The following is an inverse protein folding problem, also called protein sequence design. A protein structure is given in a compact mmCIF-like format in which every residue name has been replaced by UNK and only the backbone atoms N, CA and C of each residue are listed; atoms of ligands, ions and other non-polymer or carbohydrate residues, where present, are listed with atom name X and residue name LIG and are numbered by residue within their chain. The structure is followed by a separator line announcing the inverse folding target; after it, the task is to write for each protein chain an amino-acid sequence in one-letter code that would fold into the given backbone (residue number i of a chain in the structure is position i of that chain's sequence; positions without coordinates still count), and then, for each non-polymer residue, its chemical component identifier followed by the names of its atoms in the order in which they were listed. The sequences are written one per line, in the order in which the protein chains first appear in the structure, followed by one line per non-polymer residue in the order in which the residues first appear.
data_IF_610367092749
#
_entry.id   IF_610367092749
#
_cell.length_a   1.000
_cell.length_b   1.000
_cell.length_c   1.000
_cell.angle_alpha   90.00
_cell.angle_beta   90.00
_cell.angle_gamma   90.00
#
_symmetry.space_group_name_H-M   'P 1'
#
loop_
_entity.id
_entity.type
_entity.pdbx_description
1 polymer ?
#
# COMPACT_ATOMS: atom_id res chain seq x y z
N UNK A 1 4.18 -19.20 3.38
CA UNK A 1 4.27 -18.23 2.36
C UNK A 1 3.40 -16.79 2.73
N UNK A 2 4.25 -15.64 2.59
CA UNK A 2 3.21 -14.18 2.92
C UNK A 2 2.99 -13.59 1.78
N UNK A 3 2.07 -12.65 1.87
CA UNK A 3 1.53 -11.44 0.90
C UNK A 3 2.82 -10.90 0.03
N UNK A 4 2.90 -10.89 -0.99
CA UNK A 4 3.95 -9.93 -1.66
C UNK A 4 3.37 -8.83 -2.35
N UNK A 5 3.27 -7.77 -1.30
CA UNK A 5 2.89 -6.23 -1.94
C UNK A 5 2.82 -5.48 -3.26
N UNK A 6 4.38 -6.10 -3.34
CA UNK A 6 5.70 -5.28 -4.49
C UNK A 6 4.82 -5.82 -5.48
N UNK A 7 5.38 -7.40 -6.05
CA UNK A 7 4.68 -8.01 -6.86
C UNK A 7 2.86 -8.05 -7.65
N UNK A 8 2.22 -7.87 -6.23
CA UNK A 8 0.67 -7.91 -6.25
C UNK A 8 0.27 -6.48 -7.02
N UNK A 9 1.22 -5.11 -6.62
CA UNK A 9 0.76 -3.81 -7.01
C UNK A 9 1.45 -3.92 -8.48
N UNK A 10 2.65 -4.01 -8.81
CA UNK A 10 3.35 -4.02 -9.91
C UNK A 10 2.00 -4.87 -11.42
N UNK A 11 1.60 -6.06 -11.05
CA UNK A 11 1.13 -6.37 -11.65
C UNK A 11 -0.04 -5.67 -11.90
N UNK A 12 -1.05 -5.59 -11.06
CA UNK A 12 -1.86 -4.36 -11.22
C UNK A 12 -1.55 -3.00 -11.73
N UNK A 13 -0.41 -2.43 -11.94
CA UNK A 13 0.46 -1.34 -12.84
C UNK A 13 -0.38 -1.63 -14.03
N UNK A 14 0.35 -2.82 -14.57
CA UNK A 14 0.70 -3.46 -15.62
C UNK A 14 -0.57 -3.51 -16.26
N UNK A 15 -1.34 -4.01 -15.81
CA UNK A 15 -2.92 -5.17 -16.22
C UNK A 15 -4.06 -4.14 -16.25
N UNK A 16 -4.25 -2.99 -15.31
CA UNK A 16 -5.03 -1.92 -15.57
C UNK A 16 -5.11 -1.02 -16.40
N UNK A 17 -6.17 -1.09 -17.46
CA UNK A 17 -5.75 -0.09 -18.82
C UNK A 17 -5.43 1.64 -18.45
N UNK A 18 -6.67 1.51 -17.42
CA UNK A 18 -6.38 3.40 -16.95
C UNK A 18 -4.95 3.53 -16.77
N UNK A 19 -4.04 2.74 -15.84
CA UNK A 19 -2.70 2.85 -15.81
C UNK A 19 -1.41 2.44 -16.80
N UNK A 20 -2.43 1.66 -17.21
CA UNK A 20 -1.04 1.18 -18.30
C UNK A 20 -0.93 1.99 -19.23
N UNK A 21 -1.94 2.31 -20.21
CA UNK A 21 -1.99 3.61 -20.91
C UNK A 21 -2.01 4.39 -20.84
N UNK A 22 -1.70 4.96 -19.83
CA UNK A 22 -1.34 6.40 -19.43
C UNK A 22 0.39 6.91 -19.95
N UNK A 23 0.41 7.59 -20.49
CA UNK A 23 2.00 8.77 -21.40
C UNK A 23 2.94 8.51 -20.19
N UNK A 24 2.96 7.68 -18.91
CA UNK A 24 4.21 8.03 -18.41
C UNK A 24 5.41 6.21 -18.19
N UNK A 25 6.49 6.25 -18.66
CA UNK A 25 7.19 5.04 -19.10
C UNK A 25 6.90 4.04 -17.45
N UNK A 26 6.80 4.48 -16.38
CA UNK A 26 7.14 3.62 -15.40
C UNK A 26 5.81 3.87 -14.49
N UNK A 27 5.01 3.27 -14.33
CA UNK A 27 3.43 3.25 -13.56
C UNK A 27 3.36 2.76 -12.06
N UNK A 28 4.80 2.36 -11.81
CA UNK A 28 5.20 1.54 -10.46
C UNK A 28 6.07 2.36 -9.70
N UNK A 29 6.32 2.56 -8.65
CA UNK A 29 7.11 2.70 -7.46
C UNK A 29 7.46 2.04 -6.27
N UNK A 30 8.17 1.48 -5.79
CA UNK A 30 8.27 1.02 -4.49
C UNK A 30 9.44 2.78 -3.59
N UNK A 31 8.43 3.12 -2.66
CA UNK A 31 9.69 3.82 -2.04
C UNK A 31 9.24 3.92 -0.29
N UNK A 32 10.35 3.50 0.00
CA UNK A 32 10.82 3.11 1.85
C UNK A 32 10.22 4.48 2.47
N UNK A 33 10.45 5.82 2.21
CA UNK A 33 9.87 6.77 2.91
C UNK A 33 9.19 7.76 1.86
N UNK A 34 8.84 8.85 2.92
CA UNK A 34 8.25 9.73 1.88
C UNK A 34 9.19 10.67 1.51
N UNK A 35 10.00 10.90 1.79
CA UNK A 35 11.24 11.70 1.29
C UNK A 35 11.61 11.24 0.04
N UNK A 36 12.12 9.46 -0.27
CA UNK A 36 11.65 9.19 -1.47
C UNK A 36 11.17 9.29 -2.67
N UNK A 37 10.12 9.32 -1.79
CA UNK A 37 8.88 9.20 -2.74
C UNK A 37 8.54 10.72 -3.35
N UNK A 38 8.68 11.78 -2.65
CA UNK A 38 8.82 12.80 -3.04
C UNK A 38 10.34 13.37 -4.21
N UNK A 39 11.46 13.10 -4.09
CA UNK A 39 12.41 12.82 -4.86
C UNK A 39 12.36 12.32 -6.03
N UNK A 40 11.46 10.99 -6.54
CA UNK A 40 11.37 10.53 -7.14
C UNK A 40 9.56 11.05 -8.07
N UNK A 41 9.03 11.42 -7.33
CA UNK A 41 7.81 12.30 -7.61
C UNK A 41 8.36 13.92 -8.80
N UNK A 42 9.33 14.17 -7.69
CA UNK A 42 10.06 15.31 -8.66
C UNK A 42 10.65 15.46 -9.68
N UNK A 43 11.23 14.20 -9.64
CA UNK A 43 12.00 13.75 -10.68
C UNK A 43 11.17 14.19 -12.66
N UNK A 44 9.78 12.97 -11.77
CA UNK A 44 8.89 12.98 -12.70
C UNK A 44 7.55 14.25 -12.97
N UNK A 45 8.50 15.46 -12.66
CA UNK A 45 7.26 16.57 -12.98
C UNK A 45 6.69 16.52 -13.97
N UNK A 46 6.83 16.50 -15.33
CA UNK A 46 6.57 16.17 -16.41
C UNK A 46 5.74 14.79 -17.01
N UNK A 47 5.92 13.95 -16.07
CA UNK A 47 5.25 13.05 -16.38
C UNK A 47 3.62 12.85 -16.36
N UNK A 48 2.64 12.96 -17.21
CA UNK A 48 1.53 12.78 -17.96
C UNK A 48 1.17 11.34 -17.55
N UNK A 49 0.39 11.17 -16.36
CA UNK A 49 -0.52 9.61 -15.78
C UNK A 49 -0.40 9.79 -14.45
N UNK A 50 -0.92 8.19 -14.07
CA UNK A 50 -1.36 7.80 -12.92
C UNK A 50 0.31 7.45 -12.74
N UNK A 51 0.28 7.41 -11.42
CA UNK A 51 1.64 6.92 -10.27
C UNK A 51 1.22 6.22 -9.15
N UNK A 52 1.78 4.80 -9.31
CA UNK A 52 1.25 4.07 -8.47
C UNK A 52 2.42 3.80 -7.29
N UNK A 53 2.35 4.34 -6.27
CA UNK A 53 3.27 3.86 -5.21
C UNK A 53 3.57 3.29 -3.95
N UNK A 54 3.92 2.42 -4.24
CA UNK A 54 3.96 1.29 -2.85
C UNK A 54 5.08 1.89 -1.91
N UNK A 55 4.18 1.97 -0.14
CA UNK A 55 5.23 2.22 0.54
C UNK A 55 5.89 1.33 1.60
N UNK A 56 6.57 0.28 1.66
CA UNK A 56 6.35 -0.81 2.32
C UNK A 56 7.22 -0.74 3.67
N UNK A 57 7.04 0.09 4.39
CA UNK A 57 7.21 0.23 6.01
C UNK A 57 7.24 -1.05 6.87
N UNK A 58 7.79 -1.79 7.36
CA UNK A 58 7.23 -2.99 7.94
C UNK A 58 6.89 -2.37 9.23
N UNK A 59 5.69 -2.43 9.19
CA UNK A 59 5.02 -1.83 10.70
C UNK A 59 3.73 -3.21 10.80
N UNK A 60 3.74 -3.68 11.85
CA UNK A 60 2.67 -4.87 12.40
C UNK A 60 2.09 -4.41 13.82
N UNK A 61 1.00 -4.53 13.98
CA UNK A 61 0.59 -4.51 15.79
C UNK A 61 -0.15 -6.23 15.75
N UNK A 62 0.14 -6.63 16.76
CA UNK A 62 -0.40 -7.62 17.24
C UNK A 62 -1.78 -7.39 17.87
N UNK A 63 -2.67 -8.38 17.63
CA UNK A 63 -4.04 -8.50 18.40
C UNK A 63 -4.38 -9.84 18.87
N UNK A 64 -4.62 -9.38 20.31
CA UNK A 64 -4.99 -10.52 21.24
C UNK A 64 -6.71 -11.03 20.68
N UNK A 65 -6.59 -11.75 20.87
CA UNK A 65 -8.39 -12.66 20.63
C UNK A 65 -8.00 -13.75 21.46
N UNK A 66 -8.30 -13.28 22.79
CA UNK A 66 -9.06 -13.98 24.12
C UNK A 66 -7.79 -15.05 24.25
N UNK A 67 -6.58 -14.43 24.08
CA UNK A 67 -5.56 -15.26 24.78
C UNK A 67 -4.55 -16.43 24.42
N UNK A 68 -5.98 -17.28 23.68
CA UNK A 68 -5.48 -18.09 23.07
C UNK A 68 -4.31 -18.30 21.58
N UNK A 69 -4.50 -17.15 20.97
CA UNK A 69 -3.45 -17.14 19.71
C UNK A 69 -3.61 -15.47 19.31
N UNK A 70 -2.64 -14.85 19.94
CA UNK A 70 -1.79 -13.54 19.55
C UNK A 70 -1.82 -13.84 18.02
N UNK A 71 -2.68 -13.02 16.97
CA UNK A 71 -2.11 -12.71 15.47
C UNK A 71 -1.40 -11.42 15.33
N UNK A 72 -0.58 -11.39 14.50
CA UNK A 72 0.03 -10.56 13.91
C UNK A 72 -0.82 -9.89 12.43
N UNK A 73 -0.47 -8.87 12.17
CA UNK A 73 -1.26 -8.05 11.26
C UNK A 73 -0.25 -7.11 10.51
N UNK A 74 0.11 -7.28 9.77
CA UNK A 74 1.01 -6.36 8.78
C UNK A 74 -0.07 -5.24 8.15
N UNK A 75 0.83 -3.94 8.29
CA UNK A 75 0.32 -3.15 7.75
C UNK A 75 0.99 -2.41 6.61
N UNK A 76 0.11 -2.19 5.25
CA UNK A 76 0.71 -1.86 3.83
C UNK A 76 0.17 -0.23 3.02
N UNK A 77 0.78 -0.12 2.52
CA UNK A 77 -0.12 1.76 1.94
C UNK A 77 0.59 1.87 0.57
N UNK A 78 -0.53 2.18 -0.12
CA UNK A 78 -0.08 2.71 -1.35
C UNK A 78 -0.93 4.01 -1.81
N UNK A 79 -0.35 4.90 -2.65
CA UNK A 79 -0.59 5.83 -2.91
C UNK A 79 -0.92 5.65 -4.80
N UNK A 80 -1.93 6.07 -5.10
CA UNK A 80 -2.80 6.33 -6.02
C UNK A 80 -2.35 8.12 -6.85
N UNK A 81 -1.13 8.24 -7.30
CA UNK A 81 -0.95 9.69 -7.66
C UNK A 81 -1.51 10.06 -9.40
N UNK A 82 -1.50 11.41 -9.42
CA UNK A 82 -1.80 11.97 -11.06
C UNK A 82 -1.16 13.33 -10.90
N UNK A 83 -0.34 13.48 -11.76
CA UNK A 83 0.23 15.27 -12.39
C UNK A 83 -0.89 15.94 -12.59
N UNK A 84 -0.32 17.29 -12.32
CA UNK A 84 -1.97 18.40 -12.67
C UNK A 84 -0.54 19.60 -13.21
N UNK A 85 -0.83 19.37 -14.48
CA UNK A 85 -0.64 20.76 -14.92
C UNK A 85 -1.41 22.10 -14.28
N UNK A 86 -0.36 23.40 -13.76
CA UNK A 86 -1.29 24.10 -13.12
C UNK A 86 -2.12 25.09 -13.87
N UNK A 87 -3.51 25.50 -13.15
CA UNK A 87 -4.34 26.49 -13.86
C UNK A 87 -5.99 26.74 -13.15
N UNK A 88 -6.18 25.77 -12.92
CA UNK A 88 -8.15 26.11 -12.28
C UNK A 88 -8.14 25.33 -11.15
N UNK A 89 -8.69 25.42 -9.75
CA UNK A 89 -9.24 24.96 -8.49
C UNK A 89 -10.02 23.68 -8.80
N UNK A 90 -10.50 23.63 -10.33
CA UNK A 90 -11.43 22.59 -10.60
C UNK A 90 -11.33 21.54 -10.95
N UNK A 91 -9.78 21.50 -11.21
CA UNK A 91 -9.09 20.41 -11.89
C UNK A 91 -8.66 19.84 -10.40
N UNK A 92 -8.33 20.31 -9.47
CA UNK A 92 -8.43 19.49 -8.48
C UNK A 92 -9.00 18.45 -7.95
N UNK A 93 -10.13 19.16 -7.73
CA UNK A 93 -11.48 17.69 -7.54
C UNK A 93 -11.32 17.03 -8.49
N UNK A 94 -11.86 17.21 -9.74
CA UNK A 94 -11.63 16.43 -10.76
C UNK A 94 -10.22 15.66 -10.89
N UNK A 95 -8.87 16.02 -10.37
CA UNK A 95 -7.92 14.57 -10.16
C UNK A 95 -8.56 13.42 -9.35
N UNK A 96 -9.16 14.13 -8.22
CA UNK A 96 -8.98 13.32 -6.70
C UNK A 96 -10.42 12.22 -7.25
N UNK A 97 -11.27 12.93 -7.80
CA UNK A 97 -12.92 11.88 -8.30
C UNK A 97 -12.26 10.63 -9.47
N UNK A 98 -11.07 11.24 -10.19
CA UNK A 98 -10.51 9.97 -11.12
C UNK A 98 -9.62 9.28 -10.92
N UNK A 99 -9.06 9.41 -9.37
CA UNK A 99 -8.18 8.88 -8.81
C UNK A 99 -8.72 8.06 -7.79
N UNK A 100 -9.97 8.29 -7.28
CA UNK A 100 -11.06 7.75 -6.64
C UNK A 100 -11.67 6.46 -7.28
N UNK A 101 -12.00 6.62 -8.53
CA UNK A 101 -12.50 5.66 -9.81
C UNK A 101 -11.48 4.85 -9.67
N UNK A 102 -10.01 4.94 -9.70
CA UNK A 102 -9.51 4.44 -10.14
C UNK A 102 -9.11 3.22 -9.18
N UNK A 103 -8.75 3.86 -7.68
CA UNK A 103 -8.94 3.07 -6.64
C UNK A 103 -9.94 1.94 -6.12
N UNK A 104 -11.07 2.59 -6.49
CA UNK A 104 -12.53 1.74 -6.43
C UNK A 104 -11.98 0.50 -7.35
N UNK A 105 -11.72 0.89 -8.44
CA UNK A 105 -11.14 -0.75 -9.21
C UNK A 105 -10.16 -1.37 -8.98
N UNK A 106 -9.01 -0.81 -7.88
CA UNK A 106 -8.10 -1.71 -7.38
C UNK A 106 -8.95 -2.24 -6.04
N UNK A 107 -9.86 -1.94 -5.38
CA UNK A 107 -10.49 -2.29 -4.49
C UNK A 107 -11.22 -3.38 -4.83
N UNK A 108 -11.83 -3.04 -6.22
CA UNK A 108 -12.70 -4.04 -6.28
C UNK A 108 -11.98 -5.52 -6.79
N UNK A 109 -10.68 -5.16 -7.68
CA UNK A 109 -9.73 -6.12 -7.66
C UNK A 109 -9.66 -7.07 -6.48
N UNK A 110 -8.91 -6.24 -5.37
CA UNK A 110 -8.48 -6.87 -4.04
C UNK A 110 -9.84 -7.50 -3.47
N UNK A 111 -10.72 -7.27 -3.33
CA UNK A 111 -12.25 -8.00 -2.96
C UNK A 111 -12.34 -9.20 -3.49
N UNK A 112 -12.44 -9.17 -5.49
CA UNK A 112 -12.62 -10.10 -6.37
C UNK A 112 -11.17 -11.14 -5.79
N UNK A 113 -10.30 -10.86 -5.62
CA UNK A 113 -9.12 -11.89 -5.19
C UNK A 113 -9.38 -12.80 -4.33
N UNK A 114 -9.80 -11.83 -3.00
CA UNK A 114 -10.21 -12.13 -2.02
C UNK A 114 -11.18 -13.60 -1.60
N UNK A 115 -12.48 -12.79 -2.55
CA UNK A 115 -13.51 -14.00 -2.73
C UNK A 115 -12.92 -15.35 -3.47
N UNK A 116 -11.92 -15.06 -4.06
CA UNK A 116 -11.64 -16.13 -5.31
C UNK A 116 -9.92 -16.95 -4.16
N UNK A 117 -10.12 -16.19 -3.34
CA UNK A 117 -8.63 -16.75 -2.65
C UNK A 117 -7.00 -17.45 -3.14
N UNK A 118 -7.08 -15.94 -4.16
CA UNK A 118 -5.96 -15.79 -4.68
C UNK A 118 -5.50 -14.75 -4.55
N UNK A 119 -3.90 -14.78 -4.73
CA UNK A 119 -2.58 -13.67 -3.95
C UNK A 119 -2.45 -13.60 -2.79
N UNK A 120 -2.82 -14.73 -2.00
CA UNK A 120 -3.30 -14.65 -0.33
C UNK A 120 -4.33 -13.00 0.45
N UNK A 121 -5.02 -12.95 -0.57
CA UNK A 121 -6.37 -11.88 -0.49
C UNK A 121 -7.04 -12.14 0.37
N UNK A 122 -7.42 -13.45 0.93
CA UNK A 122 -8.08 -13.97 1.73
C UNK A 122 -7.78 -13.35 3.20
N UNK A 123 -6.40 -13.07 3.09
CA UNK A 123 -6.37 -12.17 4.71
C UNK A 123 -5.99 -10.46 5.01
N UNK A 124 -6.42 -10.32 3.71
CA UNK A 124 -6.91 -8.95 3.69
C UNK A 124 -7.96 -8.47 4.60
N UNK A 125 -7.62 -7.48 5.25
CA UNK A 125 -8.33 -7.16 6.47
C UNK A 125 -9.78 -6.28 6.30
N UNK A 126 -10.53 -6.38 5.39
CA UNK A 126 -11.75 -5.70 4.90
C UNK A 126 -11.64 -4.02 5.91
N UNK A 127 -11.93 -4.39 6.89
CA UNK A 127 -12.15 -2.89 7.85
C UNK A 127 -11.44 -2.47 8.12
N UNK A 128 -10.37 -2.83 7.99
CA UNK A 128 -9.39 -2.21 8.23
C UNK A 128 -8.98 -0.83 6.79
N UNK A 129 -9.22 -1.16 5.75
CA UNK A 129 -9.29 -0.56 4.18
C UNK A 129 -9.73 1.06 4.50
N UNK A 130 -8.79 2.05 4.54
CA UNK A 130 -8.81 3.72 4.39
C UNK A 130 -8.43 4.28 3.68
N UNK A 131 -8.97 5.32 3.06
CA UNK A 131 -8.54 5.92 1.93
C UNK A 131 -8.66 7.30 2.45
N UNK A 132 -7.74 7.77 2.01
CA UNK A 132 -7.37 9.30 2.34
C UNK A 132 -7.02 10.17 1.34
N UNK A 133 -7.61 11.37 0.95
CA UNK A 133 -6.93 12.14 0.12
C UNK A 133 -5.38 12.42 0.55
N UNK A 134 -4.98 13.36 -0.67
CA UNK A 134 -3.15 13.19 -0.34
C UNK A 134 -2.42 14.50 -1.74
N UNK A 135 -2.33 14.71 -1.10
CA UNK A 135 -1.54 16.09 -2.31
C UNK A 135 -1.58 17.73 -1.74
N UNK A 136 -0.83 18.34 -2.14
CA UNK A 136 0.30 18.65 -3.32
C UNK A 136 1.80 17.39 -2.19
N UNK A 137 1.97 16.71 -3.61
CA UNK A 137 3.18 16.20 -3.04
C UNK A 137 4.20 16.30 -4.17
N UNK A 138 5.40 16.80 -3.90
CA UNK A 138 6.73 16.93 -4.82
C UNK A 138 5.71 18.35 -5.65
N UNK A 139 5.49 17.92 -7.01
CA UNK A 139 5.85 18.98 -8.21
C UNK A 139 4.06 18.97 -8.17
N UNK A 140 3.43 18.93 -7.84
CA UNK A 140 1.97 18.98 -8.42
C UNK A 140 1.27 17.75 -8.51
N UNK A 141 1.49 16.56 -7.64
CA UNK A 141 0.88 15.28 -7.35
C UNK A 141 0.04 15.33 -6.68
N UNK A 142 -1.48 14.63 -7.20
CA UNK A 142 -2.91 14.47 -6.19
C UNK A 142 -3.14 13.28 -6.20
N UNK A 143 -3.47 12.75 -5.35
CA UNK A 143 -4.33 11.64 -5.02
C UNK A 143 -5.21 11.12 -4.16
N UNK A 144 -4.67 9.57 -3.75
CA UNK A 144 -5.05 9.04 -2.91
C UNK A 144 -4.48 8.01 -2.28
N UNK A 145 -4.04 8.30 -1.25
CA UNK A 145 -3.84 6.68 -0.15
C UNK A 145 -4.63 6.08 0.21
N UNK A 146 -4.12 4.77 -0.01
CA UNK A 146 -5.06 3.84 0.81
C UNK A 146 -4.60 2.70 1.03
N UNK A 147 -4.59 2.64 2.99
CA UNK A 147 -3.97 1.87 3.77
C UNK A 147 -5.18 0.80 4.35
N UNK A 148 -4.19 -0.48 4.54
CA UNK A 148 -5.04 -1.58 5.45
C UNK A 148 -3.74 -2.59 5.95
N UNK A 149 -4.53 -3.21 6.29
CA UNK A 149 -4.27 -4.59 7.60
C UNK A 149 -3.92 -5.96 6.48
N UNK A 150 -3.23 -6.94 6.15
CA UNK A 150 -3.33 -8.01 6.16
C UNK A 150 -3.08 -8.72 7.42
N UNK A 151 -3.76 -10.17 7.67
CA UNK A 151 -3.74 -10.76 8.63
C UNK A 151 -2.37 -11.75 8.56
N UNK A 152 -1.55 -12.02 9.08
CA UNK A 152 -0.29 -12.77 9.35
C UNK A 152 -0.69 -14.06 9.76
N UNK A 153 0.49 -15.11 9.40
CA UNK A 153 0.21 -15.97 9.92
C UNK A 153 0.11 -16.64 11.33
N UNK A 154 -0.71 -17.34 12.34
CA UNK A 154 -0.81 -17.46 13.58
C UNK A 154 0.53 -18.16 14.10
N UNK A 155 1.18 -17.90 15.08
CA UNK A 155 2.29 -18.52 15.66
C UNK A 155 3.72 -18.13 15.07
N UNK A 156 3.81 -16.73 14.87
CA UNK A 156 5.29 -16.06 14.27
C UNK A 156 5.68 -15.52 15.84
N UNK A 157 4.99 -15.65 17.00
CA UNK A 157 5.23 -15.05 18.42
C UNK A 157 5.53 -16.29 19.55
N UNK A 158 5.92 -17.12 19.04
CA UNK A 158 6.03 -18.40 20.49
C UNK A 158 7.13 -17.98 21.62
N UNK A 159 7.35 -18.29 22.79
CA UNK A 159 8.34 -17.91 23.48
C UNK A 159 9.13 -19.51 23.42
N UNK A 160 10.48 -19.60 22.80
CA UNK A 160 10.98 -20.57 22.95
C UNK A 160 12.34 -20.14 23.92
N UNK A 161 12.56 -21.41 24.60
CA UNK A 161 13.37 -21.44 25.84
C UNK A 161 14.92 -21.28 25.05
N UNK A 162 15.04 -21.99 24.16
CA UNK A 162 16.87 -22.23 24.02
C UNK A 162 17.29 -20.63 22.88
N UNK A 163 16.31 -19.55 22.77
CA UNK A 163 16.54 -18.50 22.21
C UNK A 163 17.15 -17.87 23.40
N UNK A 164 17.01 -18.03 24.51
CA UNK A 164 17.50 -17.20 25.77
C UNK A 164 18.88 -18.10 26.43
N UNK A 165 19.40 -17.48 26.70
CA UNK A 165 20.84 -17.41 27.65
C UNK A 165 19.89 -16.96 29.25
N UNK A 166 20.00 -18.30 30.50
CA UNK A 166 19.91 -17.76 31.70
C UNK A 166 20.93 -17.02 32.18
N UNK A 167 19.94 -15.68 32.61
CA UNK A 167 21.00 -14.74 33.43
C UNK A 167 21.88 -15.35 34.57
N UNK A 168 23.25 -15.17 34.48
CA UNK A 168 24.03 -15.70 35.66
C UNK A 168 23.77 -14.71 36.26
N UNK A 169 23.09 -15.44 37.74
CA UNK A 169 23.00 -14.73 39.31
C UNK A 169 24.01 -14.97 39.76
N UNK A 170 24.93 -14.15 39.90
CA UNK A 170 25.95 -13.70 40.70
C UNK A 170 25.64 -14.05 42.44
N UNK A 171 25.12 -14.82 42.96
CA UNK A 171 25.14 -14.97 44.29
C UNK A 171 26.61 -14.37 45.61
#
# INVERSE_FOLDING_TARGET
MSFNAETYFQEIAETLKVIANSSAGNHFTKAENIAKMEGFLAEMQYAEGYQLVLMDSFRAQLIDNKSDNILQKRFFTYFLLKNYAEGTFSGKYQIIDNCKAVVDKITAKMLNDRANYLNMMHRLDVPSLTFTQVGPVGSNWWGINVSFFMLDHPGSIVYNNDDWTEPVIIS
#
